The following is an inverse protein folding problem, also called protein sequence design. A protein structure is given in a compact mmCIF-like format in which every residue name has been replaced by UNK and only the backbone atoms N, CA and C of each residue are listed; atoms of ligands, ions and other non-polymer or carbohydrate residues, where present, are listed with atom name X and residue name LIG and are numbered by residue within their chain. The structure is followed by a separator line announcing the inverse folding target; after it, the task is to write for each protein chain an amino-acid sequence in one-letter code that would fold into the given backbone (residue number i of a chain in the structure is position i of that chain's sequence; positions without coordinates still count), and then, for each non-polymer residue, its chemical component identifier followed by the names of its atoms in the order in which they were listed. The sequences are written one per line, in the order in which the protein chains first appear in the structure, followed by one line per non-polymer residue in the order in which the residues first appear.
data_IF_492557764074
#
_entry.id   IF_492557764074
#
_cell.length_a   1.000
_cell.length_b   1.000
_cell.length_c   1.000
_cell.angle_alpha   90.00
_cell.angle_beta   90.00
_cell.angle_gamma   90.00
#
_symmetry.space_group_name_H-M   'P 1'
#
loop_
_entity.id
_entity.type
_entity.pdbx_description
1 polymer ?
#
# COMPACT_ATOMS: atom_id res chain seq x y z
N UNK A 1 4.91 0.78 13.50
CA UNK A 1 4.76 -0.20 13.97
C UNK A 1 5.66 -1.65 13.25
N UNK A 2 6.39 -2.75 13.98
CA UNK A 2 6.52 -3.66 12.88
C UNK A 2 5.93 -4.62 12.05
N UNK A 3 6.18 -5.21 11.60
CA UNK A 3 5.61 -6.39 10.67
C UNK A 3 4.59 -7.29 11.29
N UNK A 4 3.43 -7.52 11.22
CA UNK A 4 2.59 -7.88 11.98
C UNK A 4 1.94 -7.50 13.37
N UNK A 5 1.95 -6.36 13.34
CA UNK A 5 1.97 -5.85 14.89
C UNK A 5 0.16 -5.37 15.02
N UNK A 6 -0.59 -5.86 13.86
CA UNK A 6 -1.71 -5.21 13.77
C UNK A 6 -2.53 -4.14 13.07
N UNK A 7 -1.19 -3.03 12.49
CA UNK A 7 -1.54 -2.42 12.20
C UNK A 7 -2.60 -1.93 11.25
N UNK A 8 -2.89 -2.80 10.10
CA UNK A 8 -3.98 -2.54 8.88
C UNK A 8 -5.65 -3.28 10.18
N UNK A 9 -5.51 -4.12 11.43
CA UNK A 9 -6.63 -4.60 12.15
C UNK A 9 -7.27 -3.16 12.54
N UNK A 10 -6.05 -2.20 13.12
CA UNK A 10 -5.81 -1.25 13.59
C UNK A 10 -7.16 -0.21 13.18
N UNK A 11 -6.51 -0.42 11.97
CA UNK A 11 -6.88 0.61 10.61
C UNK A 11 -8.42 0.39 10.53
N UNK A 12 -8.81 -0.97 10.51
CA UNK A 12 -10.74 -1.18 10.22
C UNK A 12 -11.15 -1.04 11.33
N UNK A 13 -10.32 -1.05 12.67
CA UNK A 13 -10.87 -0.67 14.02
C UNK A 13 -11.51 0.93 13.86
N UNK A 14 -10.64 1.57 13.36
CA UNK A 14 -10.59 2.89 13.99
C UNK A 14 -12.36 3.39 12.60
N UNK A 15 -11.67 3.07 11.21
CA UNK A 15 -12.68 3.28 10.25
C UNK A 15 -14.28 2.53 10.84
N UNK A 16 -14.46 1.98 11.68
CA UNK A 16 -15.67 0.87 11.87
C UNK A 16 -16.24 1.54 13.26
N UNK A 17 -15.09 2.33 14.38
CA UNK A 17 -15.68 3.16 14.93
C UNK A 17 -15.52 4.35 15.61
N UNK A 18 -15.45 5.01 14.73
CA UNK A 18 -15.22 6.72 14.22
C UNK A 18 -16.49 7.15 13.99
N UNK A 19 -17.03 8.33 14.59
CA UNK A 19 -17.83 9.12 14.41
C UNK A 19 -17.36 9.78 13.34
N UNK A 20 -16.37 10.05 12.68
CA UNK A 20 -15.99 11.68 11.86
C UNK A 20 -16.00 11.38 10.52
N UNK A 21 -16.04 12.17 10.12
CA UNK A 21 -16.42 12.28 8.52
C UNK A 21 -15.09 12.11 7.88
N UNK A 22 -14.89 10.49 7.68
CA UNK A 22 -13.33 10.41 7.14
C UNK A 22 -12.96 9.80 6.12
N UNK A 23 -11.78 9.98 5.55
CA UNK A 23 -10.95 9.56 4.23
C UNK A 23 -10.03 9.00 4.64
N UNK A 24 -10.30 7.60 3.51
CA UNK A 24 -8.58 6.59 3.94
C UNK A 24 -8.10 6.68 2.80
N UNK A 25 -6.64 6.82 2.67
CA UNK A 25 -5.80 7.22 1.62
C UNK A 25 -4.60 6.43 1.90
N UNK A 26 -3.70 6.34 0.79
CA UNK A 26 -2.73 5.50 0.78
C UNK A 26 -1.63 6.08 -1.07
N UNK A 27 0.02 5.98 -0.39
CA UNK A 27 0.64 6.53 -1.50
C UNK A 27 0.32 5.66 -2.66
N UNK A 28 0.51 4.34 -2.62
CA UNK A 28 0.12 3.57 -4.07
C UNK A 28 -1.58 2.85 -4.20
N UNK A 29 -1.69 2.28 -5.38
CA UNK A 29 -2.94 1.74 -6.02
C UNK A 29 -3.27 0.67 -4.97
N UNK A 30 -2.57 -0.77 -4.69
CA UNK A 30 -2.75 -1.70 -4.02
C UNK A 30 -2.58 -1.29 -2.71
N UNK A 31 -2.10 -0.29 -2.38
CA UNK A 31 -2.11 0.20 -0.75
C UNK A 31 -3.63 0.48 -0.43
N UNK A 32 -3.88 1.41 -1.56
CA UNK A 32 -5.21 1.71 -1.03
C UNK A 32 -6.43 1.01 -1.11
N UNK A 33 -6.47 0.09 -1.98
CA UNK A 33 -7.49 -0.63 -2.63
C UNK A 33 -7.14 -2.25 -0.75
N UNK A 34 -6.22 -2.17 -0.48
CA UNK A 34 -5.96 -3.11 0.81
C UNK A 34 -6.44 -2.22 2.22
N UNK A 35 -6.12 -1.15 1.98
CA UNK A 35 -6.58 0.23 3.34
C UNK A 35 -8.41 -0.08 3.36
N UNK A 36 -8.65 -0.35 1.65
CA UNK A 36 -10.31 0.15 1.48
C UNK A 36 -10.28 1.69 1.27
N UNK A 37 -9.28 2.14 0.34
CA UNK A 37 -9.31 3.75 0.67
C UNK A 37 -9.05 3.93 -1.18
N UNK A 38 -8.70 5.23 -1.03
CA UNK A 38 -8.36 5.92 -1.99
C UNK A 38 -6.54 6.09 -2.14
N UNK A 39 -6.01 6.66 -3.37
CA UNK A 39 -5.04 6.81 -3.67
C UNK A 39 -5.00 8.50 -3.08
N UNK A 40 -3.49 8.93 -2.40
CA UNK A 40 -3.14 10.50 -2.00
C UNK A 40 -3.48 11.30 -3.14
N UNK A 41 -2.90 10.61 -4.76
CA UNK A 41 -3.07 11.25 -6.09
C UNK A 41 -4.07 11.40 -6.44
N UNK A 42 -5.14 10.65 -6.48
CA UNK A 42 -6.66 10.68 -6.85
C UNK A 42 -7.65 11.63 -6.02
N UNK A 43 -7.41 11.55 -4.49
CA UNK A 43 -8.32 11.89 -3.55
C UNK A 43 -7.77 13.48 -3.54
N UNK A 44 -6.14 13.76 -3.66
CA UNK A 44 -6.16 15.58 -3.50
C UNK A 44 -6.20 15.99 -5.13
N UNK A 45 -5.91 15.13 -6.24
CA UNK A 45 -5.19 15.24 -7.61
C UNK A 45 -3.69 16.13 -7.78
N UNK A 46 -3.31 15.20 -6.94
CA UNK A 46 -1.69 15.77 -7.13
C UNK A 46 -1.28 15.32 -8.16
N UNK A 47 -0.50 15.95 -9.08
CA UNK A 47 0.76 15.91 -9.91
C UNK A 47 1.37 14.83 -9.61
N UNK A 48 2.52 13.90 -10.80
CA UNK A 48 3.16 12.97 -10.24
C UNK A 48 4.60 13.58 -10.24
N UNK A 49 4.75 15.03 -10.59
CA UNK A 49 6.21 15.52 -10.76
C UNK A 49 6.59 15.78 -8.89
N UNK A 50 7.61 16.56 -8.93
CA UNK A 50 8.30 16.88 -7.55
C UNK A 50 7.33 18.13 -7.12
N UNK A 51 7.18 18.53 -6.54
CA UNK A 51 6.37 19.72 -5.62
C UNK A 51 7.17 20.83 -4.90
N UNK A 52 7.34 22.00 -4.97
CA UNK A 52 8.06 22.89 -4.53
C UNK A 52 7.16 24.04 -3.67
N UNK A 53 7.31 23.99 -2.61
CA UNK A 53 6.91 24.75 -1.95
C UNK A 53 7.24 26.36 -1.96
N UNK A 54 7.28 27.19 -2.79
CA UNK A 54 7.77 28.42 -3.22
C UNK A 54 6.29 28.52 -4.09
N UNK A 55 6.18 30.57 -4.27
CA UNK A 55 5.21 31.14 -5.05
C UNK A 55 5.99 31.64 -5.99
N UNK A 56 7.28 31.34 -6.71
CA UNK A 56 8.27 32.08 -7.30
C UNK A 56 7.50 31.34 -8.94
N UNK A 57 6.93 31.92 -9.31
CA UNK A 57 6.65 32.11 -11.15
C UNK A 57 8.05 32.41 -12.18
N UNK A 58 8.88 31.19 -12.12
CA UNK A 58 9.50 30.50 -12.92
C UNK A 58 9.16 30.11 -14.20
N UNK A 59 9.44 31.18 -14.98
CA UNK A 59 8.40 30.25 -16.28
C UNK A 59 9.52 29.22 -16.99
N UNK A 60 10.25 28.75 -16.29
CA UNK A 60 11.71 27.69 -16.31
C UNK A 60 11.17 26.33 -15.93
N UNK A 61 10.01 26.13 -14.80
CA UNK A 61 10.06 25.18 -14.08
C UNK A 61 8.59 24.52 -14.81
N UNK A 62 8.57 24.34 -15.75
CA UNK A 62 7.61 24.19 -16.83
C UNK A 62 8.04 23.27 -17.46
N UNK A 63 9.01 23.35 -17.93
CA UNK A 63 9.38 22.72 -18.93
C UNK A 63 10.15 21.29 -17.60
N UNK A 64 10.68 21.53 -16.66
CA UNK A 64 11.60 20.31 -16.17
C UNK A 64 10.21 19.47 -15.14
N UNK A 65 8.47 19.55 -15.41
CA UNK A 65 8.12 18.86 -14.73
C UNK A 65 7.84 19.11 -13.43
N UNK A 66 8.15 20.53 -12.83
CA UNK A 66 8.06 21.02 -11.71
C UNK A 66 6.96 21.56 -11.52
N UNK A 67 6.43 21.45 -10.15
CA UNK A 67 5.19 21.94 -9.53
C UNK A 67 5.21 22.89 -8.46
N UNK A 68 4.81 24.19 -8.93
CA UNK A 68 5.07 25.04 -7.92
C UNK A 68 4.13 24.99 -7.06
N UNK A 69 3.30 25.85 -5.33
CA UNK A 69 2.01 26.33 -4.91
C UNK A 69 1.34 26.95 -6.14
N UNK A 70 1.41 27.88 -6.97
CA UNK A 70 0.36 28.66 -8.12
C UNK A 70 0.15 27.19 -9.12
N UNK A 71 0.96 27.08 -9.40
CA UNK A 71 0.53 25.71 -10.75
C UNK A 71 -0.19 24.31 -10.11
N UNK A 72 0.18 24.17 -8.95
CA UNK A 72 -0.49 22.78 -8.56
C UNK A 72 -2.06 23.38 -7.87
N UNK A 73 -2.84 24.62 -7.79
CA UNK A 73 -4.23 25.10 -8.34
C UNK A 73 -4.35 25.42 -9.53
N UNK A 74 -3.65 25.36 -10.24
CA UNK A 74 -4.08 25.99 -11.31
C UNK A 74 -4.43 24.50 -11.88
N UNK A 75 -3.91 23.48 -11.79
CA UNK A 75 -4.35 22.27 -12.58
C UNK A 75 -5.14 21.56 -11.58
N UNK A 76 -5.68 22.03 -10.55
CA UNK A 76 -6.31 21.32 -9.67
C UNK A 76 -7.84 21.43 -10.04
N UNK A 77 -9.04 20.91 -10.90
CA UNK A 77 -10.07 21.37 -11.16
C UNK A 77 -10.95 20.54 -9.79
N UNK A 78 -10.63 20.87 -8.45
CA UNK A 78 -12.18 20.63 -7.70
C UNK A 78 -13.27 21.03 -8.05
N UNK A 79 -14.39 20.55 -8.15
CA UNK A 79 -15.71 20.59 -8.99
C UNK A 79 -16.22 21.19 -7.12
N UNK A 80 -17.75 21.41 -7.35
CA UNK A 80 -18.19 21.96 -5.89
C UNK A 80 -18.66 21.00 -4.95
N UNK A 81 -18.87 19.21 -5.40
CA UNK A 81 -18.54 18.48 -4.52
C UNK A 81 -16.93 18.06 -3.93
N UNK A 82 -16.38 18.14 -4.51
CA UNK A 82 -14.77 17.58 -4.08
C UNK A 82 -14.47 18.78 -3.51
N UNK A 83 -15.32 19.93 -3.38
CA UNK A 83 -14.60 21.07 -2.76
C UNK A 83 -15.27 21.11 -1.02
N UNK A 84 -16.66 21.16 -1.15
CA UNK A 84 -17.28 20.32 0.19
C UNK A 84 -16.87 19.42 0.75
N UNK A 85 -16.57 18.06 0.21
CA UNK A 85 -15.80 16.77 1.02
C UNK A 85 -14.86 17.53 1.59
N UNK A 86 -14.06 18.37 1.34
CA UNK A 86 -12.36 18.64 1.19
C UNK A 86 -12.90 19.51 2.80
N UNK A 87 -13.50 20.51 2.65
CA UNK A 87 -14.45 21.32 3.77
C UNK A 87 -14.74 20.76 4.77
N UNK A 88 -15.77 19.21 4.28
CA UNK A 88 -15.96 18.63 5.38
C UNK A 88 -15.30 17.65 6.06
N UNK A 89 -14.10 17.24 5.71
CA UNK A 89 -13.39 16.28 5.83
C UNK A 89 -12.93 16.72 7.10
N UNK A 90 -12.72 15.79 8.53
CA UNK A 90 -12.38 15.85 10.04
C UNK A 90 -10.93 14.99 10.30
N UNK A 91 -10.72 13.28 9.85
CA UNK A 91 -10.03 12.63 9.49
C UNK A 91 -9.39 11.98 8.45
N UNK A 92 -8.34 12.67 7.94
CA UNK A 92 -7.40 11.85 6.91
C UNK A 92 -6.55 10.59 7.56
N UNK A 93 -6.62 9.22 7.17
CA UNK A 93 -5.85 8.32 7.71
C UNK A 93 -5.07 8.20 6.38
N UNK A 94 -3.56 8.35 6.87
CA UNK A 94 -3.01 7.77 5.72
C UNK A 94 -2.09 6.23 6.11
N UNK A 95 -2.30 5.55 5.29
CA UNK A 95 -1.72 4.06 5.20
C UNK A 95 -0.46 3.93 4.39
N UNK A 96 0.32 3.58 4.89
CA UNK A 96 1.97 3.05 4.53
C UNK A 96 2.91 4.30 4.28
N UNK A 97 2.60 5.48 5.10
CA UNK A 97 3.37 6.82 5.44
C UNK A 97 4.92 6.62 5.36
N UNK A 98 5.38 5.60 5.27
CA UNK A 98 6.82 5.63 4.76
C UNK A 98 7.19 5.44 3.64
N UNK A 99 6.24 5.45 2.79
CA UNK A 99 6.19 5.63 1.38
C UNK A 99 5.90 6.60 0.49
N UNK A 100 5.23 7.70 1.64
CA UNK A 100 4.79 9.32 1.19
C UNK A 100 6.26 10.08 1.35
N UNK A 101 6.16 10.90 -0.31
CA UNK A 101 7.18 11.88 0.24
C UNK A 101 6.85 13.21 0.78
N UNK A 102 8.21 13.72 0.88
CA UNK A 102 7.74 15.21 1.77
C UNK A 102 7.15 15.73 1.50
N UNK A 103 7.78 16.12 0.10
CA UNK A 103 6.99 17.23 -0.60
C UNK A 103 5.62 17.00 -0.98
N UNK A 104 5.04 15.67 -0.99
CA UNK A 104 3.75 15.39 -1.18
C UNK A 104 2.75 15.62 -0.47
N UNK A 105 3.41 14.94 1.31
CA UNK A 105 2.69 15.80 2.20
C UNK A 105 2.74 16.87 2.54
N UNK A 106 3.72 18.20 2.40
CA UNK A 106 3.30 19.66 2.17
C UNK A 106 2.60 20.16 1.08
N UNK A 107 2.66 19.24 -0.34
CA UNK A 107 1.47 19.45 -1.16
C UNK A 107 -0.30 18.86 -0.65
N UNK A 108 -0.48 18.16 0.15
CA UNK A 108 -2.05 17.89 0.61
C UNK A 108 -2.28 18.46 2.17
N UNK A 109 -0.76 19.23 2.71
CA UNK A 109 -1.08 20.36 3.87
C UNK A 109 -1.81 21.86 2.99
N UNK A 110 -1.31 22.08 1.86
CA UNK A 110 -0.96 23.29 1.21
C UNK A 110 -2.50 23.40 0.56
N UNK A 111 -3.18 22.20 -0.10
CA UNK A 111 -4.56 21.52 -0.56
C UNK A 111 -5.48 22.30 0.90
N UNK A 112 -5.50 21.35 1.49
CA UNK A 112 -6.40 21.50 3.33
C UNK A 112 -6.20 23.01 3.73
N UNK A 113 -5.27 23.34 3.91
CA UNK A 113 -5.47 25.00 4.22
C UNK A 113 -6.39 25.68 3.30
N UNK A 114 -5.77 25.49 1.82
CA UNK A 114 -6.78 26.39 1.45
C UNK A 114 -8.40 26.23 1.43
N UNK A 115 -8.58 24.80 0.50
CA UNK A 115 -10.18 24.47 0.64
C UNK A 115 -10.69 24.41 2.00
N UNK A 116 -10.12 24.49 3.40
CA UNK A 116 -10.57 24.97 4.38
C UNK A 116 -10.79 25.98 4.82
N UNK A 117 -10.33 27.03 4.27
CA UNK A 117 -10.42 28.23 4.28
C UNK A 117 -9.50 28.90 5.56
N UNK A 118 -8.34 27.85 6.01
CA UNK A 118 -8.07 27.91 7.16
C UNK A 118 -5.96 27.60 7.00
N UNK A 119 -5.33 29.02 6.70
CA UNK A 119 -4.08 28.75 6.46
C UNK A 119 -3.47 28.53 6.72
N UNK A 120 -3.04 29.25 8.13
CA UNK A 120 -2.76 29.16 9.31
C UNK A 120 -2.51 27.56 10.10
N UNK A 121 -3.65 27.10 10.59
CA UNK A 121 -3.56 25.66 10.86
C UNK A 121 -2.63 24.46 10.25
N UNK A 122 -2.05 23.82 10.48
CA UNK A 122 -1.83 22.58 9.82
C UNK A 122 -2.69 22.03 9.18
N UNK A 123 -2.60 21.51 7.94
CA UNK A 123 -3.79 20.78 6.81
C UNK A 123 -5.04 20.92 7.19
N UNK A 124 -5.54 22.38 7.51
CA UNK A 124 -6.42 23.34 7.11
C UNK A 124 -6.97 22.75 8.59
N UNK A 125 -6.67 22.74 9.44
CA UNK A 125 -7.19 21.91 11.01
C UNK A 125 -7.46 20.60 11.06
N UNK A 126 -8.03 19.62 9.99
CA UNK A 126 -8.19 18.23 9.60
C UNK A 126 -6.98 17.65 10.51
N UNK A 127 -7.53 16.45 11.69
CA UNK A 127 -7.32 15.59 12.26
C UNK A 127 -6.73 14.86 10.99
N UNK A 128 -4.96 14.43 10.90
CA UNK A 128 -4.34 13.32 10.28
C UNK A 128 -3.54 12.15 11.19
N UNK A 129 -4.20 10.85 10.60
CA UNK A 129 -3.52 9.95 11.76
C UNK A 129 -2.64 9.16 10.41
N UNK A 130 -1.38 9.14 10.86
CA UNK A 130 0.10 8.59 9.80
C UNK A 130 -0.44 6.92 9.98
N UNK A 131 -0.37 5.80 9.77
CA UNK A 131 -0.09 4.16 10.02
C UNK A 131 1.06 3.84 8.82
N UNK A 132 2.24 3.03 9.45
CA UNK A 132 2.78 2.46 8.66
C UNK A 132 4.26 1.90 9.09
N UNK A 133 5.32 1.72 8.86
CA UNK A 133 6.74 0.90 9.16
C UNK A 133 7.94 1.30 8.75
N UNK A 134 8.51 2.34 9.31
CA UNK A 134 9.63 3.79 8.82
C UNK A 134 10.84 2.78 8.07
N UNK A 135 10.72 1.38 8.79
CA UNK A 135 12.06 0.61 8.39
C UNK A 135 11.72 -0.66 7.16
N UNK A 136 10.33 -0.07 6.50
CA UNK A 136 10.04 -1.37 5.53
C UNK A 136 10.47 -0.79 4.14
N UNK A 137 9.61 0.31 3.80
CA UNK A 137 9.97 0.74 2.49
C UNK A 137 9.94 1.89 2.33
N UNK A 138 11.14 2.79 2.05
CA UNK A 138 11.09 4.29 1.78
C UNK A 138 10.06 4.74 0.46
N UNK A 139 9.72 6.55 0.45
CA UNK A 139 9.68 6.78 -0.66
C UNK A 139 10.63 6.76 -1.49
N UNK A 140 9.63 6.41 -3.16
CA UNK A 140 10.73 5.95 -4.29
C UNK A 140 11.16 7.87 -4.61
N UNK A 141 12.05 7.68 -4.98
CA UNK A 141 12.58 9.07 -5.37
C UNK A 141 13.83 9.02 -6.63
N UNK A 142 13.07 9.69 -7.88
CA UNK A 142 14.06 9.56 -8.49
C UNK A 142 15.50 10.21 -8.45
N UNK A 143 16.43 10.25 -9.29
CA UNK A 143 17.59 11.28 -8.61
C UNK A 143 17.59 12.54 -9.21
N UNK A 144 16.86 12.56 -10.65
CA UNK A 144 16.74 14.15 -11.16
C UNK A 144 15.63 14.55 -10.32
N UNK A 145 14.40 14.02 -9.95
CA UNK A 145 13.52 14.78 -8.94
C UNK A 145 14.33 14.86 -7.67
N UNK A 146 15.46 14.31 -7.01
CA UNK A 146 16.03 14.68 -5.62
C UNK A 146 16.13 15.75 -6.18
N UNK A 147 17.22 15.95 -6.93
CA UNK A 147 18.16 17.24 -7.12
C UNK A 147 17.44 18.36 -7.25
N UNK A 148 16.53 18.57 -7.72
CA UNK A 148 15.43 19.70 -7.47
C UNK A 148 14.79 19.94 -5.52
N UNK A 149 14.83 18.48 -5.13
CA UNK A 149 13.79 18.75 -3.43
C UNK A 149 14.74 19.16 -2.92
N UNK A 150 16.06 18.59 -2.68
CA UNK A 150 16.99 18.97 -2.05
C UNK A 150 16.84 19.93 -1.50
N UNK A 151 16.80 21.18 -2.05
CA UNK A 151 17.35 22.42 -1.89
C UNK A 151 16.22 22.91 -0.74
N UNK A 152 14.86 22.37 -0.84
CA UNK A 152 14.19 22.62 0.31
C UNK A 152 13.83 21.69 1.10
N UNK A 153 13.88 20.27 1.29
CA UNK A 153 14.17 19.41 2.14
C UNK A 153 15.09 18.59 2.61
N UNK A 154 15.19 18.09 4.00
CA UNK A 154 16.87 17.64 4.41
C UNK A 154 16.55 16.09 3.95
N UNK A 155 15.28 14.94 3.19
CA UNK A 155 15.24 14.32 2.96
C UNK A 155 14.42 14.06 1.74
N UNK A 156 13.88 12.85 1.31
CA UNK A 156 12.32 12.55 0.71
C UNK A 156 11.67 12.35 1.45
N UNK A 157 11.49 11.44 2.85
CA UNK A 157 10.93 11.21 3.91
C UNK A 157 10.05 12.29 4.55
N UNK A 158 8.57 11.62 4.72
CA UNK A 158 7.40 12.87 5.39
C UNK A 158 7.85 13.72 6.43
N UNK A 159 8.47 12.70 7.37
CA UNK A 159 8.95 13.27 8.44
C UNK A 159 10.13 14.32 8.37
N UNK A 160 10.41 14.63 7.54
CA UNK A 160 11.35 16.21 6.81
C UNK A 160 9.96 17.31 6.35
N UNK A 161 9.17 16.85 5.99
CA UNK A 161 7.66 17.62 5.24
C UNK A 161 8.19 18.85 6.24
N UNK A 162 7.68 20.18 5.53
CA UNK A 162 7.66 21.64 6.38
C UNK A 162 6.47 21.21 7.54
N UNK A 163 5.08 20.56 7.15
CA UNK A 163 3.82 20.68 8.05
C UNK A 163 4.32 19.82 8.66
N UNK A 164 5.09 18.74 8.53
CA UNK A 164 5.72 17.52 10.18
C UNK A 164 6.72 18.38 11.28
N UNK A 165 7.66 19.39 10.79
CA UNK A 165 8.45 20.22 11.45
C UNK A 165 7.39 21.50 12.37
N UNK A 166 6.80 21.50 11.31
CA UNK A 166 5.38 22.82 12.19
C UNK A 166 5.16 22.06 13.35
N UNK A 167 4.34 21.02 13.31
CA UNK A 167 3.08 20.43 14.33
C UNK A 167 3.58 18.72 13.91
N UNK A 168 4.56 18.13 14.76
CA UNK A 168 5.12 16.69 14.71
C UNK A 168 3.95 16.19 15.70
N UNK A 169 3.78 15.20 14.97
CA UNK A 169 2.35 14.26 15.54
C UNK A 169 2.75 13.38 16.73
N UNK A 170 1.59 12.99 17.55
CA UNK A 170 2.17 11.53 18.72
C UNK A 170 2.76 10.42 18.13
N UNK A 171 3.21 10.43 18.59
CA UNK A 171 3.67 8.95 18.12
C UNK A 171 3.37 8.01 19.21
N UNK A 172 2.91 6.35 18.42
CA UNK A 172 2.59 5.64 19.28
C UNK A 172 2.97 4.46 18.63
N UNK A 173 3.44 3.42 19.46
CA UNK A 173 4.19 2.47 18.67
C UNK A 173 3.91 1.22 19.26
N UNK A 174 3.52 0.28 18.16
CA UNK A 174 2.76 -1.04 18.51
C UNK A 174 3.95 -1.78 18.47
N UNK A 175 3.65 -2.55 20.14
CA UNK A 175 5.05 -2.88 20.37
C UNK A 175 4.87 -4.59 20.25
N UNK A 176 3.73 -5.20 20.11
CA UNK A 176 2.99 -6.75 20.35
C UNK A 176 3.14 -7.23 18.94
N UNK A 177 3.88 -7.73 18.69
CA UNK A 177 3.76 -9.05 17.52
C UNK A 177 3.27 -10.23 17.85
N UNK A 178 2.04 -10.02 16.64
CA UNK A 178 1.48 -11.35 16.77
C UNK A 178 1.61 -12.53 15.96
N UNK A 179 2.60 -12.08 14.54
CA UNK A 179 2.94 -12.80 13.95
C UNK A 179 3.93 -14.04 14.10
N UNK A 180 4.74 -13.61 14.68
CA UNK A 180 6.12 -14.65 15.37
C UNK A 180 6.10 -14.65 16.46
N UNK A 181 6.49 -15.82 17.13
CA UNK A 181 6.53 -16.33 18.34
C UNK A 181 8.14 -16.83 18.90
N UNK A 182 8.90 -16.83 17.96
CA UNK A 182 10.23 -17.27 18.02
C UNK A 182 11.20 -16.00 18.42
N UNK A 183 11.06 -16.16 19.55
CA UNK A 183 11.98 -14.88 20.40
C UNK A 183 13.64 -14.65 19.93
N UNK A 184 14.29 -15.85 19.42
CA UNK A 184 15.61 -15.67 18.82
C UNK A 184 15.37 -14.86 17.81
N UNK A 185 14.62 -15.33 16.54
CA UNK A 185 14.27 -14.78 15.34
C UNK A 185 13.69 -13.14 15.95
N UNK A 186 12.86 -13.09 16.67
CA UNK A 186 12.33 -11.63 16.61
C UNK A 186 13.88 -10.79 17.08
N UNK A 187 14.69 -11.21 17.96
CA UNK A 187 15.45 -10.37 18.29
C UNK A 187 16.84 -10.25 17.08
N UNK A 188 17.24 -11.14 16.33
CA UNK A 188 17.82 -11.01 15.20
C UNK A 188 16.67 -9.83 14.26
N UNK A 189 15.94 -10.01 13.68
CA UNK A 189 14.96 -9.13 13.01
C UNK A 189 14.77 -7.34 13.60
N UNK A 190 14.89 -7.19 14.88
CA UNK A 190 15.33 -6.19 15.58
C UNK A 190 16.57 -5.47 15.30
N UNK A 191 17.40 -6.40 15.58
CA UNK A 191 18.60 -6.31 15.28
C UNK A 191 19.23 -5.68 13.82
N UNK A 192 18.68 -6.35 12.78
CA UNK A 192 18.71 -6.09 11.34
C UNK A 192 18.20 -4.71 11.26
N UNK A 193 16.64 -4.31 12.13
CA UNK A 193 16.09 -2.92 11.10
C UNK A 193 16.85 -2.10 12.03
N UNK A 194 17.74 -2.04 13.48
CA UNK A 194 18.45 -1.07 14.25
C UNK A 194 19.57 -0.95 13.32
N UNK A 195 20.60 -1.64 12.35
CA UNK A 195 21.82 -1.86 12.30
C UNK A 195 22.80 -2.19 13.08
N UNK A 196 22.50 -2.85 14.36
CA UNK A 196 22.95 -3.46 15.54
C UNK A 196 23.34 -5.17 15.20
N UNK A 197 23.81 -5.96 13.90
CA UNK A 197 23.88 -6.64 14.08
C UNK A 197 25.03 -7.27 14.81
N UNK A 198 25.18 -8.62 15.57
CA UNK A 198 26.53 -8.93 15.78
C UNK A 198 26.87 -9.97 15.28
N UNK A 199 28.37 -10.51 15.06
CA UNK A 199 28.83 -11.82 14.87
C UNK A 199 27.51 -12.91 14.88
N UNK A 200 26.99 -13.33 16.04
CA UNK A 200 26.71 -14.37 16.20
C UNK A 200 25.33 -14.29 15.27
N UNK A 201 24.80 -12.81 15.24
CA UNK A 201 23.70 -13.40 14.49
C UNK A 201 23.87 -13.35 12.82
N UNK A 202 25.24 -13.12 12.22
CA UNK A 202 25.64 -13.28 10.64
C UNK A 202 25.79 -14.83 10.79
N UNK A 203 26.84 -15.12 12.02
CA UNK A 203 26.53 -16.91 12.07
C UNK A 203 26.02 -17.40 12.00
N UNK A 204 24.98 -17.58 12.33
CA UNK A 204 23.45 -18.03 12.18
C UNK A 204 22.37 -17.43 10.91
N UNK A 205 22.62 -16.45 10.32
CA UNK A 205 21.74 -16.39 8.77
C UNK A 205 22.85 -16.96 7.78
N UNK A 206 24.27 -16.96 8.19
CA UNK A 206 24.99 -18.10 7.27
C UNK A 206 24.80 -19.42 7.30
N UNK A 207 24.35 -19.98 8.34
CA UNK A 207 23.95 -21.41 8.80
C UNK A 207 23.03 -21.84 7.58
N UNK A 208 22.06 -20.92 7.32
CA UNK A 208 20.88 -20.86 6.85
C UNK A 208 21.17 -20.32 5.04
N UNK A 209 22.12 -20.51 4.79
CA UNK A 209 23.19 -20.04 3.21
C UNK A 209 23.49 -21.53 3.12
N UNK A 210 22.31 -21.85 1.79
CA UNK A 210 23.01 -23.32 1.26
C UNK A 210 22.28 -23.21 -0.36
N UNK A 211 23.37 -22.49 -0.86
CA UNK A 211 23.47 -22.35 -2.53
C UNK A 211 23.48 -24.14 -3.57
N UNK A 212 23.62 -24.73 -2.38
CA UNK A 212 23.48 -26.27 -3.36
C UNK A 212 22.19 -26.72 -2.95
N UNK A 213 21.26 -26.45 -1.86
CA UNK A 213 19.87 -26.75 -1.89
C UNK A 213 19.44 -26.94 -3.45
N UNK A 214 18.99 -27.46 -4.12
CA UNK A 214 18.25 -28.30 -4.61
C UNK A 214 16.55 -28.37 -4.23
N UNK A 215 15.77 -26.96 -4.06
CA UNK A 215 14.54 -27.52 -3.41
C UNK A 215 13.56 -28.95 -4.25
N UNK A 216 13.35 -29.76 -3.19
CA UNK A 216 12.41 -31.16 -3.59
C UNK A 216 11.69 -30.35 -3.93
N UNK A 217 10.69 -31.33 -4.99
CA UNK A 217 9.65 -31.23 -5.31
C UNK A 217 8.59 -30.99 -4.17
N UNK A 218 8.83 -31.56 -3.10
CA UNK A 218 8.12 -31.17 -1.99
C UNK A 218 8.41 -30.11 -1.39
N UNK A 219 9.90 -29.42 -1.26
CA UNK A 219 9.94 -28.15 -0.25
C UNK A 219 8.97 -26.95 -0.91
N UNK A 220 8.20 -26.29 -0.65
CA UNK A 220 7.66 -25.57 -0.87
C UNK A 220 7.84 -24.49 -0.27
N UNK A 221 9.18 -23.92 -0.52
CA UNK A 221 9.24 -22.16 -0.58
C UNK A 221 9.02 -21.40 -1.67
N UNK A 222 8.98 -19.92 -0.98
CA UNK A 222 8.73 -18.77 -2.25
C UNK A 222 10.37 -18.33 -2.04
N UNK A 223 10.47 -17.71 -3.25
CA UNK A 223 11.61 -16.99 -3.49
C UNK A 223 11.18 -15.84 -3.65
N UNK A 224 11.74 -15.20 -3.25
CA UNK A 224 12.42 -13.37 -3.38
C UNK A 224 13.42 -13.49 -4.12
N UNK A 225 12.58 -12.44 -5.00
CA UNK A 225 13.34 -11.49 -5.96
C UNK A 225 13.35 -10.02 -5.89
N UNK A 226 14.15 -8.89 -6.37
CA UNK A 226 14.63 -7.50 -6.60
C UNK A 226 13.92 -7.00 -7.35
N UNK A 227 13.54 -8.05 -8.60
CA UNK A 227 12.66 -7.32 -9.52
C UNK A 227 11.49 -7.82 -9.99
N UNK A 228 10.78 -7.64 -10.27
CA UNK A 228 9.39 -8.40 -10.56
C UNK A 228 9.59 -9.16 -11.95
N UNK A 229 10.74 -8.80 -12.94
CA UNK A 229 10.90 -9.65 -14.12
C UNK A 229 11.26 -10.68 -13.93
N UNK A 230 12.23 -10.65 -12.82
CA UNK A 230 12.83 -12.13 -12.21
C UNK A 230 11.52 -13.57 -11.37
N UNK A 231 11.26 -12.63 -10.73
CA UNK A 231 9.55 -13.63 -10.30
C UNK A 231 8.94 -13.90 -11.21
N UNK A 232 8.60 -13.15 -12.27
CA UNK A 232 7.69 -13.66 -13.27
C UNK A 232 8.33 -14.78 -14.04
N UNK A 233 9.70 -14.71 -14.40
CA UNK A 233 10.29 -15.32 -15.32
C UNK A 233 10.70 -16.73 -14.21
N UNK A 234 10.93 -17.00 -13.40
CA UNK A 234 10.81 -18.07 -12.35
C UNK A 234 9.08 -18.51 -12.72
N UNK A 235 8.17 -17.70 -12.20
CA UNK A 235 7.17 -17.88 -12.26
C UNK A 235 6.28 -18.71 -13.43
N UNK A 236 6.85 -18.49 -14.41
CA UNK A 236 6.24 -19.18 -15.86
C UNK A 236 7.21 -20.02 -16.22
N UNK A 237 8.35 -20.49 -15.64
CA UNK A 237 9.43 -21.23 -16.26
C UNK A 237 9.16 -23.12 -15.05
N UNK A 238 8.57 -22.25 -13.99
CA UNK A 238 7.98 -23.24 -12.59
C UNK A 238 6.54 -23.83 -13.59
N UNK A 239 5.90 -23.37 -14.00
CA UNK A 239 4.31 -23.32 -14.81
C UNK A 239 4.67 -24.05 -16.05
N UNK A 240 5.39 -23.79 -16.53
CA UNK A 240 5.44 -24.53 -17.84
C UNK A 240 6.16 -25.70 -17.66
N UNK A 241 6.91 -26.19 -16.61
CA UNK A 241 7.12 -27.58 -16.23
C UNK A 241 6.16 -28.72 -16.04
N UNK A 242 5.07 -28.01 -15.58
CA UNK A 242 3.50 -29.06 -15.69
C UNK A 242 3.21 -29.26 -16.34
N UNK A 243 3.22 -30.75 -16.59
CA UNK A 243 2.89 -31.82 -17.61
C UNK A 243 1.17 -31.53 -18.00
N UNK A 244 0.32 -31.09 -16.68
CA UNK A 244 -1.31 -30.89 -16.32
C UNK A 244 -2.11 -29.89 -17.78
N UNK A 245 -3.07 -30.24 -18.61
CA UNK A 245 -3.67 -28.65 -18.72
C UNK A 245 -3.49 -27.46 -17.99
N UNK A 246 -3.48 -26.21 -18.98
CA UNK A 246 -3.45 -25.15 -18.39
C UNK A 246 -5.09 -24.74 -18.08
N UNK A 247 -5.59 -24.20 -17.42
CA UNK A 247 -6.62 -23.43 -17.59
C UNK A 247 -6.62 -22.06 -16.93
N UNK A 248 -7.10 -20.99 -17.74
CA UNK A 248 -7.30 -19.63 -17.41
C UNK A 248 -8.73 -19.27 -17.13
N UNK A 249 -8.38 -17.84 -16.15
CA UNK A 249 -9.44 -17.57 -15.36
C UNK A 249 -9.55 -16.26 -15.43
N UNK A 250 -10.52 -15.83 -16.41
CA UNK A 250 -10.65 -14.11 -16.46
C UNK A 250 -11.04 -13.58 -15.75
N UNK A 251 -10.77 -12.34 -14.94
CA UNK A 251 -10.99 -10.99 -14.01
C UNK A 251 -12.52 -10.45 -14.72
N UNK A 252 -14.21 -10.63 -14.23
CA UNK A 252 -14.47 -9.90 -14.37
C UNK A 252 -14.43 -8.45 -13.97
N UNK A 253 -14.43 -7.19 -14.86
CA UNK A 253 -14.29 -6.04 -14.63
C UNK A 253 -15.38 -5.19 -15.15
N UNK A 254 -16.19 -4.02 -14.00
CA UNK A 254 -17.10 -3.57 -13.97
C UNK A 254 -17.06 -2.08 -14.06
N UNK A 255 -17.41 -1.01 -14.48
CA UNK A 255 -17.27 0.61 -14.11
C UNK A 255 -15.46 0.42 -14.30
N UNK A 256 -15.52 1.76 -13.76
CA UNK A 256 -13.72 2.27 -13.70
C UNK A 256 -12.80 1.59 -12.37
N UNK A 257 -11.70 0.71 -13.50
CA UNK A 257 -11.34 -0.07 -12.46
C UNK A 257 -9.77 0.32 -13.71
N UNK A 258 -8.74 1.15 -13.03
CA UNK A 258 -7.15 0.98 -13.87
C UNK A 258 -6.79 -0.50 -13.60
N UNK A 259 -6.13 -0.85 -14.54
CA UNK A 259 -4.72 -2.26 -14.68
C UNK A 259 -3.72 -2.03 -13.79
N UNK A 260 -3.28 -0.30 -13.71
CA UNK A 260 -1.95 -0.62 -13.18
C UNK A 260 -2.11 -0.81 -11.17
N UNK A 261 -3.72 -0.72 -11.09
CA UNK A 261 -4.16 -1.30 -9.51
C UNK A 261 -4.77 -2.75 -9.73
N UNK A 262 -4.66 -3.31 -10.38
CA UNK A 262 -5.29 -4.43 -10.46
C UNK A 262 -4.12 -5.61 -8.87
N UNK A 263 -4.58 -5.94 -8.18
CA UNK A 263 -4.35 -6.57 -7.15
C UNK A 263 -3.74 -7.45 -7.55
N UNK A 264 -3.90 -8.50 -8.33
CA UNK A 264 -3.91 -9.91 -9.06
C UNK A 264 -3.90 -9.63 -10.60
N UNK A 265 -3.61 -10.97 -11.16
CA UNK A 265 -3.37 -11.10 -12.85
C UNK A 265 -5.17 -10.88 -13.43
N UNK A 266 -5.01 -10.20 -14.48
CA UNK A 266 -6.53 -10.12 -14.99
C UNK A 266 -6.75 -11.73 -15.93
N UNK A 267 -5.40 -11.72 -16.13
CA UNK A 267 -5.94 -13.39 -16.68
C UNK A 267 -5.15 -14.69 -16.00
N UNK A 268 -5.66 -15.35 -14.86
CA UNK A 268 -4.79 -16.14 -14.29
C UNK A 268 -4.74 -17.13 -14.64
N UNK A 269 -3.86 -17.67 -15.30
CA UNK A 269 -3.47 -18.97 -15.78
C UNK A 269 -3.04 -20.15 -14.43
N UNK A 270 -3.45 -21.42 -14.30
CA UNK A 270 -2.95 -22.11 -13.34
C UNK A 270 -2.96 -23.68 -14.11
N UNK A 271 -1.75 -24.32 -13.92
CA UNK A 271 -1.90 -25.95 -13.98
C UNK A 271 -2.06 -26.63 -12.66
N UNK A 272 -2.66 -28.04 -12.54
CA UNK A 272 -2.60 -28.67 -11.54
C UNK A 272 -1.06 -28.62 -11.26
N UNK A 273 -0.88 -28.86 -9.37
CA UNK A 273 0.44 -28.85 -8.75
C UNK A 273 1.09 -27.18 -9.11
N UNK A 274 0.61 -26.70 -9.28
CA UNK A 274 0.87 -24.86 -9.16
C UNK A 274 0.93 -24.29 -8.11
N UNK A 275 1.89 -24.08 -7.30
CA UNK A 275 2.43 -22.98 -5.99
C UNK A 275 1.75 -21.58 -6.19
N UNK A 276 0.16 -21.80 -4.86
CA UNK A 276 0.20 -20.17 -5.35
C UNK A 276 -0.10 -19.46 -4.11
N UNK A 277 -0.29 -18.00 -4.02
CA UNK A 277 -0.79 -17.59 -3.14
C UNK A 277 -1.72 -16.54 -2.77
N UNK A 278 -2.55 -16.48 -1.44
CA UNK A 278 -3.89 -15.82 -1.59
C UNK A 278 -3.33 -14.15 -1.72
N UNK A 279 -3.95 -13.35 -2.30
CA UNK A 279 -4.00 -11.85 -2.16
C UNK A 279 -4.96 -11.26 -1.07
N UNK A 280 -5.63 -12.09 -0.54
CA UNK A 280 -7.04 -11.63 0.41
C UNK A 280 -7.07 -12.21 1.42
N UNK A 281 -7.25 -11.42 2.36
CA UNK A 281 -7.53 -12.20 3.90
C UNK A 281 -9.73 -12.60 3.64
N UNK A 282 -9.72 -13.78 4.00
CA UNK A 282 -10.60 -14.82 4.32
C UNK A 282 -11.80 -13.54 5.57
N UNK A 283 -12.71 -13.72 4.81
CA UNK A 283 -14.09 -13.27 6.07
C UNK A 283 -14.77 -13.87 6.66
N UNK A 284 -15.14 -13.73 7.82
CA UNK A 284 -15.99 -14.61 8.58
C UNK A 284 -14.99 -14.93 9.73
N UNK A 285 -15.71 -16.44 10.84
CA UNK A 285 -14.64 -16.87 11.93
C UNK A 285 -13.78 -17.64 11.91
N UNK A 286 -13.87 -18.29 10.29
CA UNK A 286 -13.27 -19.46 10.26
C UNK A 286 -11.62 -18.95 9.91
N UNK A 287 -11.54 -18.00 9.51
CA UNK A 287 -10.15 -17.34 8.90
C UNK A 287 -8.74 -18.03 8.62
N UNK A 288 -9.41 -18.75 7.39
CA UNK A 288 -8.57 -20.27 7.33
C UNK A 288 -7.20 -19.94 6.56
N UNK A 289 -7.63 -18.78 5.75
CA UNK A 289 -6.61 -18.07 5.12
C UNK A 289 -6.45 -16.54 5.39
N UNK A 290 -4.95 -15.89 4.90
CA UNK A 290 -4.83 -15.03 5.39
C UNK A 290 -3.77 -14.25 4.06
N UNK A 291 -3.97 -13.11 3.75
CA UNK A 291 -2.82 -12.34 2.49
C UNK A 291 -1.65 -12.56 2.72
N UNK A 292 -1.11 -13.67 1.90
CA UNK A 292 0.25 -13.91 2.04
C UNK A 292 0.09 -15.81 2.38
N UNK A 293 -0.85 -16.32 2.50
CA UNK A 293 -0.61 -17.76 2.65
C UNK A 293 -0.55 -18.23 1.86
N UNK A 294 0.58 -19.74 1.40
CA UNK A 294 0.60 -20.55 0.78
C UNK A 294 -0.34 -21.17 0.02
N UNK A 295 -0.58 -21.74 -1.16
CA UNK A 295 -1.12 -23.07 -1.18
C UNK A 295 -0.57 -23.83 -2.46
N UNK A 296 -1.48 -25.05 -2.85
CA UNK A 296 -1.07 -26.05 -4.23
C UNK A 296 -2.06 -26.02 -4.43
N UNK A 297 -2.38 -26.30 -6.35
CA UNK A 297 -3.60 -26.45 -6.79
C UNK A 297 -3.81 -28.04 -6.85
N UNK A 298 -4.62 -28.71 -6.51
CA UNK A 298 -4.69 -29.61 -6.60
C UNK A 298 -6.10 -30.24 -7.66
N UNK A 299 -7.15 -29.95 -7.97
CA UNK A 299 -7.49 -30.01 -9.06
C UNK A 299 -7.70 -28.82 -9.57
N UNK A 300 -7.95 -28.66 -11.13
CA UNK A 300 -8.81 -27.73 -11.87
C UNK A 300 -9.74 -27.96 -12.95
N UNK A 301 -10.35 -27.16 -12.86
CA UNK A 301 -11.70 -27.45 -13.87
C UNK A 301 -11.90 -25.50 -14.49
N UNK A 302 -12.86 -25.74 -15.68
CA UNK A 302 -12.80 -24.26 -16.16
C UNK A 302 -13.54 -23.50 -15.53
N UNK A 303 -14.23 -23.88 -13.81
CA UNK A 303 -15.32 -23.07 -13.58
C UNK A 303 -14.82 -23.47 -11.91
N UNK A 304 -13.68 -24.33 -11.44
CA UNK A 304 -13.49 -24.46 -9.93
C UNK A 304 -11.73 -24.64 -10.23
N UNK A 305 -11.15 -23.96 -9.27
CA UNK A 305 -10.09 -24.05 -8.31
C UNK A 305 -9.81 -24.50 -6.76
N UNK A 306 -9.36 -25.60 -6.75
CA UNK A 306 -9.44 -26.61 -5.35
C UNK A 306 -7.64 -26.75 -5.23
N UNK A 307 -7.45 -25.71 -3.85
CA UNK A 307 -6.26 -25.94 -3.35
C UNK A 307 -6.00 -26.97 -2.25
N UNK A 308 -4.73 -26.93 -1.89
CA UNK A 308 -4.50 -27.25 -0.37
C UNK A 308 -3.24 -26.81 0.25
N UNK A 309 -4.09 -25.92 1.24
CA UNK A 309 -3.31 -24.99 1.94
C UNK A 309 -2.10 -25.35 2.70
N UNK A 310 -0.85 -24.90 2.52
CA UNK A 310 0.10 -25.23 3.29
C UNK A 310 0.79 -25.41 4.77
N UNK A 311 0.89 -26.34 5.64
CA UNK A 311 0.56 -26.38 6.37
C UNK A 311 -0.26 -27.18 7.76
N UNK A 312 -1.58 -27.25 6.89
CA UNK A 312 -2.41 -27.56 7.34
C UNK A 312 -3.04 -28.84 6.35
N UNK A 313 -2.66 -29.13 5.79
CA UNK A 313 -3.43 -30.05 4.36
C UNK A 313 -4.56 -29.72 4.06
N UNK A 314 -5.24 -28.45 4.46
CA UNK A 314 -6.88 -28.41 4.18
C UNK A 314 -7.13 -28.14 2.57
N UNK A 315 -7.71 -29.10 2.21
CA UNK A 315 -8.01 -29.11 0.67
C UNK A 315 -9.61 -28.02 0.77
N UNK A 316 -9.69 -27.09 -0.12
CA UNK A 316 -10.97 -25.93 -0.24
C UNK A 316 -10.67 -25.46 -1.47
N UNK A 317 -11.98 -25.61 -2.30
CA UNK A 317 -12.81 -24.84 -3.60
C UNK A 317 -12.50 -23.37 -3.04
N UNK A 318 -11.64 -22.43 -4.17
CA UNK A 318 -11.58 -21.23 -4.10
C UNK A 318 -13.46 -20.57 -4.64
N UNK A 319 -13.47 -19.45 -4.36
CA UNK A 319 -14.50 -18.89 -4.69
C UNK A 319 -13.95 -17.49 -5.45
N UNK A 320 -14.55 -16.92 -6.28
CA UNK A 320 -14.58 -15.08 -6.81
C UNK A 320 -14.56 -14.25 -6.04
N UNK A 321 -13.56 -13.72 -5.24
CA UNK A 321 -13.28 -13.03 -4.81
C UNK A 321 -13.46 -11.13 -5.37
N UNK A 322 -14.23 -10.24 -4.59
CA UNK A 322 -14.32 -8.82 -4.93
C UNK A 322 -13.42 -7.63 -4.77
N UNK A 323 -12.69 -7.09 -5.84
CA UNK A 323 -12.32 -5.82 -4.83
C UNK A 323 -12.78 -4.59 -5.09
N UNK A 324 -13.05 -3.56 -4.38
CA UNK A 324 -14.01 -2.95 -5.20
C UNK A 324 -13.18 -0.80 -5.34
N UNK A 325 -13.14 -0.59 -6.73
CA UNK A 325 -12.80 0.73 -6.48
C UNK A 325 -13.42 2.13 -5.89
N UNK A 326 -13.41 2.43 -5.11
CA UNK A 326 -14.10 3.39 -4.51
C UNK A 326 -13.96 4.98 -4.64
N UNK A 327 -14.72 5.62 -4.97
CA UNK A 327 -14.41 7.05 -4.67
C UNK A 327 -15.03 7.88 -3.31
N UNK A 328 -14.48 8.61 -2.69
CA UNK A 328 -15.07 9.34 -1.90
C UNK A 328 -16.54 10.38 -2.60
N UNK A 329 -17.39 10.90 -2.01
CA UNK A 329 -18.21 11.67 -1.92
C UNK A 329 -18.71 12.52 -1.07
N UNK A 330 -19.16 13.28 -1.36
CA UNK A 330 -19.88 14.31 0.03
C UNK A 330 -21.66 14.08 -0.39
N UNK A 331 -22.46 13.82 0.62
CA UNK A 331 -23.83 13.33 0.94
C UNK A 331 -24.55 14.67 1.34
N UNK A 332 -24.51 15.89 0.29
CA UNK A 332 -25.12 17.47 1.24
C UNK A 332 -26.72 16.86 1.83
N UNK A 333 -27.23 15.61 1.49
CA UNK A 333 -28.59 15.67 2.47
C UNK A 333 -28.45 15.14 4.01
N UNK A 334 -27.33 14.42 4.07
CA UNK A 334 -27.25 13.92 5.44
C UNK A 334 -26.04 14.33 5.72
N UNK A 335 -25.58 15.33 5.32
CA UNK A 335 -24.24 15.50 5.87
C UNK A 335 -22.86 14.92 6.00
N UNK A 336 -22.61 13.85 5.35
CA UNK A 336 -21.75 12.81 5.71
C UNK A 336 -20.92 12.84 4.46
N UNK A 337 -19.62 11.81 4.76
CA UNK A 337 -19.04 11.47 3.55
C UNK A 337 -19.10 10.38 3.01
N UNK A 338 -19.68 9.76 2.44
CA UNK A 338 -19.85 8.78 1.55
C UNK A 338 -19.11 7.72 0.62
N UNK A 339 -18.52 6.65 0.76
CA UNK A 339 -18.19 5.69 -0.23
C UNK A 339 -18.83 5.63 -1.66
N UNK A 340 -18.78 5.98 -2.86
CA UNK A 340 -19.37 5.70 -3.55
C UNK A 340 -18.13 4.66 -4.52
N UNK A 341 -19.02 3.40 -5.05
CA UNK A 341 -18.52 2.29 -5.83
C UNK A 341 -18.66 2.41 -7.18
N UNK A 342 -17.11 2.83 -7.54
CA UNK A 342 -17.44 3.31 -9.47
C UNK A 342 -17.07 2.48 -10.20
N UNK A 343 -16.49 1.09 -9.84
CA UNK A 343 -15.84 -0.37 -10.03
C UNK A 343 -15.58 -1.26 -9.41
N UNK A 344 -15.99 -2.62 -9.75
CA UNK A 344 -15.32 -3.96 -9.04
C UNK A 344 -14.36 -4.59 -10.06
#
# INVERSE_FOLDING_TARGET
GKAGTGKTTFLKYIRESTLKQTVVAAPTGVAAINAGGVTLHSFFQLPFGPFVPTSQNSLTNHEQGIIDQHSLFRNIKFFSAKRRLLEELELLIIDEISMVRADMLDAVDLILRQFRKNLHQPFGGVQVLFIGDLFQLPPVMPEDQWQILKHYYESPFFFHSKVIKQDPPVYIELKKIYRQSDQHFIDILNRIRNNEMIEDDFNILNKLYKPSLISSEDDRYITLTTHNHKADLTNQSALDKLEDPSYSFAATITGEFNEKNFPTDQQLTLRKGAQVMFVKNELGELKRYFNGKLAVVTSLTDERIVVELSGSGMKMALEKETWRNIRYNYNAEKGEIEEEEVGT
#
